data_IF_213661200145
#
_entry.id   IF_213661200145
#
_cell.length_a   1.000
_cell.length_b   1.000
_cell.length_c   1.000
_cell.angle_alpha   90.00
_cell.angle_beta   90.00
_cell.angle_gamma   90.00
#
_symmetry.space_group_name_H-M   'P 1'
#
loop_
_entity.id
_entity.type
_entity.pdbx_description
1 polymer ?
#
# COMPACT_ATOMS: atom_id res chain seq x y z
N UNK A 1 6.61 -12.03 -7.65
CA UNK A 1 7.11 -12.00 -5.84
C UNK A 1 6.42 -11.28 -5.22
N UNK A 2 5.56 -11.73 -3.82
CA UNK A 2 5.37 -11.76 -3.34
C UNK A 2 5.04 -9.69 -2.90
N UNK A 3 3.85 -9.55 -2.83
CA UNK A 3 4.10 -7.54 -2.66
C UNK A 3 3.43 -7.88 -1.58
N UNK A 4 4.34 -6.65 -0.64
CA UNK A 4 3.43 -6.02 0.25
C UNK A 4 2.83 -4.83 0.10
N UNK A 5 1.43 -5.11 0.52
CA UNK A 5 1.12 -3.89 0.27
C UNK A 5 0.30 -3.48 1.61
N UNK A 6 -0.44 -2.05 1.49
CA UNK A 6 -1.16 -1.84 3.13
C UNK A 6 -2.77 -1.77 2.43
N UNK A 7 -3.52 -1.96 3.44
CA UNK A 7 -5.07 -1.63 3.43
C UNK A 7 -5.73 -1.24 4.79
N UNK A 8 -6.78 -0.90 4.46
CA UNK A 8 -8.00 -0.08 5.67
C UNK A 8 -8.71 -1.46 5.71
N UNK A 9 -8.09 -1.45 7.25
CA UNK A 9 -9.11 -2.09 8.83
C UNK A 9 -10.22 -0.89 9.18
N UNK A 10 -11.41 -0.91 7.86
CA UNK A 10 -12.97 -0.05 7.97
C UNK A 10 -13.27 -0.22 9.52
N UNK A 11 -13.12 -1.38 10.61
CA UNK A 11 -13.67 -1.43 11.90
C UNK A 11 -12.50 -0.65 12.78
N UNK A 12 -11.43 0.19 12.43
CA UNK A 12 -10.17 0.90 13.23
C UNK A 12 -10.76 2.48 12.70
N UNK A 13 -10.93 2.16 11.03
CA UNK A 13 -10.60 3.50 10.59
C UNK A 13 -11.75 4.86 10.95
N UNK A 14 -11.48 6.21 12.10
CA UNK A 14 -12.26 6.97 12.20
C UNK A 14 -12.35 7.93 11.00
N UNK A 15 -11.95 7.82 10.07
CA UNK A 15 -12.19 8.98 9.20
C UNK A 15 -11.32 10.37 9.27
N UNK A 16 -10.20 10.11 10.49
CA UNK A 16 -9.83 11.54 10.47
C UNK A 16 -8.72 11.95 9.69
N UNK A 17 -8.53 11.64 8.54
CA UNK A 17 -8.17 12.04 7.48
C UNK A 17 -6.43 12.23 7.30
N UNK A 18 -5.58 11.64 8.32
CA UNK A 18 -4.38 11.91 8.66
C UNK A 18 -3.31 11.64 7.47
N UNK A 19 -3.90 10.27 7.37
CA UNK A 19 -3.29 9.05 6.35
C UNK A 19 -3.83 9.79 4.83
N UNK A 20 -4.46 10.52 4.39
CA UNK A 20 -4.82 11.35 3.04
C UNK A 20 -4.01 12.66 3.25
N UNK A 21 -4.47 13.58 4.02
CA UNK A 21 -3.77 15.04 3.93
C UNK A 21 -2.70 15.68 4.58
N UNK A 22 -1.93 14.87 5.54
CA UNK A 22 -1.05 15.27 6.20
C UNK A 22 -0.29 14.45 5.64
N UNK A 23 0.41 12.73 5.78
CA UNK A 23 1.01 11.53 5.38
C UNK A 23 0.11 11.71 3.90
N UNK A 24 0.50 12.08 2.72
CA UNK A 24 0.11 12.10 1.50
C UNK A 24 0.42 10.84 0.49
N UNK A 25 -0.38 9.75 0.81
CA UNK A 25 0.44 8.35 -0.26
C UNK A 25 0.93 9.08 -1.96
N UNK A 26 1.67 8.86 -2.40
CA UNK A 26 2.34 9.50 -3.89
C UNK A 26 2.27 8.23 -5.04
N UNK A 27 1.44 7.30 -4.36
CA UNK A 27 1.23 5.94 -5.59
C UNK A 27 -0.14 5.56 -4.94
N UNK A 28 -1.23 6.41 -5.36
CA UNK A 28 -2.68 6.00 -5.07
C UNK A 28 -2.99 4.78 -6.51
N UNK A 29 -2.35 4.99 -7.28
CA UNK A 29 -2.80 3.66 -8.17
C UNK A 29 -2.42 2.47 -8.15
N UNK A 30 -1.68 2.45 -7.17
CA UNK A 30 -0.23 1.15 -7.05
C UNK A 30 0.14 1.12 -5.80
N UNK A 31 -0.19 0.52 -4.43
CA UNK A 31 0.31 0.23 -3.24
C UNK A 31 1.64 0.07 -3.41
N UNK A 32 3.11 0.37 -3.75
CA UNK A 32 4.55 0.21 -3.64
C UNK A 32 4.42 -0.70 -2.17
N UNK A 33 3.99 -0.53 -1.36
CA UNK A 33 4.35 -1.13 0.04
C UNK A 33 5.94 -0.08 1.19
N UNK A 34 5.56 1.20 0.78
CA UNK A 34 6.57 1.98 1.35
C UNK A 34 6.38 2.06 3.18
N UNK A 35 5.14 1.75 3.22
CA UNK A 35 4.70 1.73 4.78
C UNK A 35 4.58 3.31 5.46
N UNK A 36 4.78 4.17 4.49
CA UNK A 36 4.35 5.50 4.62
C UNK A 36 2.72 5.87 6.24
N UNK A 37 1.81 5.36 5.34
CA UNK A 37 0.59 5.47 5.67
C UNK A 37 0.36 4.70 6.89
N UNK A 38 1.41 3.12 6.95
CA UNK A 38 0.49 2.32 7.74
C UNK A 38 1.36 3.21 9.51
N UNK A 39 3.07 3.78 9.41
CA UNK A 39 3.32 4.22 10.35
C UNK A 39 2.77 5.68 10.98
N UNK A 40 1.93 6.63 10.12
CA UNK A 40 1.24 7.57 10.14
C UNK A 40 0.05 7.63 10.66
N UNK A 41 -0.96 6.26 10.69
CA UNK A 41 -2.10 5.92 11.28
C UNK A 41 -2.33 6.03 12.44
N UNK A 42 -2.90 7.16 13.34
CA UNK A 42 -2.90 7.43 14.72
C UNK A 42 -4.13 5.73 15.47
N UNK A 43 -4.84 5.62 14.51
CA UNK A 43 -6.00 4.62 15.03
C UNK A 43 -5.60 3.04 14.38
N UNK A 44 -3.76 2.86 13.88
CA UNK A 44 -3.70 1.71 13.65
C UNK A 44 -4.66 0.83 12.24
N UNK A 45 -5.34 1.71 11.67
CA UNK A 45 -6.13 1.51 11.01
C UNK A 45 -5.41 0.97 9.54
N UNK A 46 -4.35 1.12 9.17
CA UNK A 46 -3.48 0.74 8.38
C UNK A 46 -2.93 -0.52 8.23
N UNK A 47 -3.43 -1.21 7.80
CA UNK A 47 -2.62 -2.91 7.87
C UNK A 47 -1.67 -3.45 6.77
N UNK A 48 -1.07 -4.29 7.24
CA UNK A 48 0.08 -4.93 6.04
C UNK A 48 -0.94 -6.19 5.40
N UNK A 49 -0.47 -6.37 4.10
CA UNK A 49 -1.07 -7.56 3.49
C UNK A 49 0.22 -7.94 2.18
N UNK A 50 -0.04 -9.01 2.25
CA UNK A 50 0.75 -9.72 1.27
C UNK A 50 0.13 -10.18 -0.10
N UNK A 51 0.18 -9.22 -0.99
CA UNK A 51 -1.03 -9.29 -2.16
C UNK A 51 -0.10 -10.57 -3.20
N UNK A 52 -0.18 -11.81 -3.83
CA UNK A 52 0.25 -12.39 -4.76
C UNK A 52 0.34 -12.49 -5.85
N UNK A 53 1.42 -11.76 -6.91
CA UNK A 53 1.77 -11.31 -7.74
C UNK A 53 2.18 -13.00 -8.70
N UNK A 54 1.42 -12.87 -9.81
CA UNK A 54 1.58 -13.81 -10.90
C UNK A 54 2.89 -13.18 -11.75
N UNK A 55 3.71 -13.80 -11.66
CA UNK A 55 5.26 -13.64 -12.51
C UNK A 55 4.89 -13.59 -13.61
N UNK A 56 4.97 -12.21 -14.30
CA UNK A 56 4.63 -12.55 -15.76
C UNK A 56 5.86 -12.24 -16.67
N UNK A 57 6.47 -13.16 -17.29
CA UNK A 57 8.22 -13.20 -17.91
C UNK A 57 7.57 -12.16 -19.26
N UNK A 58 8.30 -11.19 -19.66
CA UNK A 58 8.67 -10.47 -20.93
C UNK A 58 9.74 -10.79 -21.38
N UNK A 59 9.87 -11.67 -23.23
CA UNK A 59 11.15 -11.50 -23.43
C UNK A 59 11.40 -10.65 -24.24
N UNK A 60 12.51 -10.03 -23.62
CA UNK A 60 13.54 -8.99 -24.38
C UNK A 60 14.65 -9.36 -25.27
N UNK A 61 14.60 -8.96 -26.53
CA UNK A 61 15.21 -8.80 -27.22
C UNK A 61 16.30 -8.03 -27.41
N UNK A 62 17.21 -8.44 -27.74
CA UNK A 62 18.59 -7.81 -27.92
C UNK A 62 18.85 -8.06 -29.42
N UNK A 63 19.31 -6.97 -30.04
CA UNK A 63 20.24 -7.17 -31.39
C UNK A 63 21.27 -7.07 -31.37
#
# INVERSE_FOLDING_TARGET
>A
MDKLIVEVDENKCRDCGFCIRVNICRSLAQCIGCLSCYYACPYEARIKKIEQTKNEYAEVWVE
#
